data_IF_576930425527
#
_entry.id   IF_576930425527
#
_cell.length_a   1.000
_cell.length_b   1.000
_cell.length_c   1.000
_cell.angle_alpha   90.00
_cell.angle_beta   90.00
_cell.angle_gamma   90.00
#
_symmetry.space_group_name_H-M   'P 1'
#
loop_
_entity.id
_entity.type
_entity.pdbx_description
1 polymer ?
#
# COMPACT_ATOMS: atom_id res chain seq x y z
N UNK A 1 -31.18 14.75 -65.50
CA UNK A 1 -29.60 16.03 -65.19
C UNK A 1 -30.32 16.45 -64.03
N UNK A 2 -29.57 16.06 -62.66
CA UNK A 2 -29.33 16.62 -61.59
C UNK A 2 -28.45 15.66 -60.57
N UNK A 3 -27.25 16.17 -60.18
CA UNK A 3 -26.58 15.90 -59.27
C UNK A 3 -26.48 14.49 -58.19
N UNK A 4 -25.31 13.65 -58.72
CA UNK A 4 -24.51 13.24 -57.70
C UNK A 4 -24.49 13.97 -56.34
N UNK A 5 -24.48 13.99 -55.51
CA UNK A 5 -23.51 14.38 -54.04
C UNK A 5 -22.92 13.32 -53.54
N UNK A 6 -21.33 13.14 -53.60
CA UNK A 6 -20.43 12.42 -53.11
C UNK A 6 -20.12 12.84 -51.67
N UNK A 7 -20.68 11.70 -51.18
CA UNK A 7 -19.87 11.46 -49.53
C UNK A 7 -18.75 10.92 -49.05
N UNK A 8 -17.61 12.17 -48.87
CA UNK A 8 -16.40 11.63 -48.69
C UNK A 8 -16.45 11.32 -46.81
N UNK A 9 -16.08 10.12 -47.03
CA UNK A 9 -15.92 9.11 -45.54
C UNK A 9 -14.61 9.76 -45.77
N UNK A 10 -14.63 10.76 -44.09
CA UNK A 10 -13.28 11.19 -44.08
C UNK A 10 -12.90 10.04 -42.64
N UNK A 11 -12.25 8.58 -42.70
CA UNK A 11 -11.80 8.21 -41.82
C UNK A 11 -10.63 8.80 -41.41
N UNK A 12 -10.30 8.08 -39.69
CA UNK A 12 -9.20 8.46 -39.37
C UNK A 12 -8.61 9.56 -38.37
N UNK A 13 -9.27 9.35 -37.05
CA UNK A 13 -8.90 10.17 -35.81
C UNK A 13 -9.38 9.22 -34.76
N UNK A 14 -8.94 7.85 -34.85
CA UNK A 14 -8.73 7.42 -33.94
C UNK A 14 -8.31 8.20 -32.05
N UNK A 15 -9.67 8.94 -31.43
CA UNK A 15 -8.97 9.40 -30.58
C UNK A 15 -8.68 8.38 -29.88
N UNK A 16 -7.21 8.29 -29.02
CA UNK A 16 -6.88 7.65 -27.74
C UNK A 16 -7.83 8.29 -26.89
N UNK A 17 -8.62 7.45 -26.37
CA UNK A 17 -9.02 7.19 -24.98
C UNK A 17 -7.92 7.68 -24.19
N UNK A 18 -8.05 8.53 -23.29
CA UNK A 18 -6.61 8.19 -22.28
C UNK A 18 -7.58 7.48 -21.19
N UNK A 19 -6.65 6.28 -21.19
CA UNK A 19 -6.84 5.62 -20.03
C UNK A 19 -6.38 6.30 -18.80
N UNK A 20 -8.04 6.56 -17.91
CA UNK A 20 -7.18 7.42 -16.42
C UNK A 20 -6.87 6.34 -15.77
N UNK A 21 -5.28 6.67 -15.56
CA UNK A 21 -4.42 5.76 -15.02
C UNK A 21 -5.13 6.62 -13.41
N UNK A 22 -4.97 5.81 -12.13
CA UNK A 22 -6.01 5.80 -11.59
C UNK A 22 -5.01 6.96 -10.40
N UNK A 23 -5.74 8.04 -10.29
CA UNK A 23 -5.33 9.24 -9.48
C UNK A 23 -4.88 9.01 -7.94
N UNK A 24 -3.49 9.10 -8.17
CA UNK A 24 -2.88 8.41 -6.49
C UNK A 24 -3.48 9.15 -5.39
N UNK A 25 -3.99 10.14 -5.71
CA UNK A 25 -4.71 10.90 -4.33
C UNK A 25 -5.90 10.15 -4.13
N UNK A 26 -6.91 9.59 -4.46
CA UNK A 26 -7.81 8.43 -4.24
C UNK A 26 -7.11 8.06 -2.41
N UNK A 27 -8.34 7.58 -1.45
CA UNK A 27 -7.80 7.44 -0.26
C UNK A 27 -7.72 5.84 0.08
N UNK A 28 -7.42 5.13 -0.87
CA UNK A 28 -7.83 3.45 -1.09
C UNK A 28 -6.63 3.33 -2.28
N UNK A 29 -6.34 1.82 -1.42
CA UNK A 29 -5.83 0.71 -1.63
C UNK A 29 -3.85 1.02 -2.07
N UNK A 30 -3.59 0.73 -0.52
CA UNK A 30 -1.94 -0.37 -0.41
C UNK A 30 -2.32 -1.16 0.60
N UNK A 31 -1.18 -2.51 0.49
CA UNK A 31 -1.33 -3.28 1.47
C UNK A 31 -1.34 -2.80 2.55
N UNK A 32 -2.02 -3.72 3.59
CA UNK A 32 -2.78 -3.13 4.56
C UNK A 32 -1.58 -2.48 5.86
N UNK A 33 0.31 -2.61 5.56
CA UNK A 33 0.86 -2.14 6.38
C UNK A 33 1.28 -0.80 5.82
N UNK A 34 0.97 -0.21 5.13
CA UNK A 34 0.75 1.05 4.56
C UNK A 34 -0.38 1.83 5.49
N UNK A 35 0.18 2.96 6.29
CA UNK A 35 -0.49 4.05 6.84
C UNK A 35 -1.62 5.05 5.70
N UNK A 36 -2.38 5.47 6.03
CA UNK A 36 -3.13 6.32 5.34
C UNK A 36 -2.22 7.89 5.61
N UNK A 37 -2.03 8.78 4.17
CA UNK A 37 -1.68 10.11 4.24
C UNK A 37 0.03 9.56 5.45
N UNK A 38 0.22 8.84 5.13
CA UNK A 38 2.54 8.60 5.51
C UNK A 38 3.00 9.15 4.69
N UNK A 39 2.37 9.04 3.57
CA UNK A 39 3.66 9.79 2.31
C UNK A 39 3.35 11.36 1.64
N UNK A 40 2.01 11.19 2.65
CA UNK A 40 2.04 13.26 2.41
C UNK A 40 3.35 14.06 3.96
N UNK A 41 2.64 13.01 5.04
CA UNK A 41 3.48 13.43 6.08
C UNK A 41 5.44 13.30 5.88
N UNK A 42 5.26 12.28 5.28
CA UNK A 42 6.73 11.96 4.82
C UNK A 42 7.06 12.98 3.46
N UNK A 43 6.66 13.75 2.87
CA UNK A 43 7.01 13.87 1.78
C UNK A 43 7.12 15.79 2.05
N UNK A 44 6.01 16.07 3.15
CA UNK A 44 6.06 17.05 4.15
C UNK A 44 7.31 17.23 4.94
N UNK A 45 7.74 16.53 5.63
CA UNK A 45 8.70 16.61 6.17
C UNK A 45 10.04 16.99 5.38
N UNK A 46 10.19 16.63 3.92
CA UNK A 46 11.02 16.62 3.23
C UNK A 46 11.27 18.11 3.28
N UNK A 47 10.37 19.29 2.53
CA UNK A 47 9.94 20.47 2.35
C UNK A 47 10.93 21.06 3.58
N UNK A 48 10.52 20.27 4.32
CA UNK A 48 11.15 21.38 6.30
C UNK A 48 12.33 21.21 6.47
N UNK A 49 13.17 19.99 5.70
CA UNK A 49 14.53 19.48 5.81
C UNK A 49 14.89 20.01 4.90
N UNK A 50 14.52 20.28 3.44
CA UNK A 50 15.06 20.80 2.76
C UNK A 50 15.33 22.50 2.86
N UNK A 51 14.55 23.15 3.64
CA UNK A 51 14.58 24.70 4.04
C UNK A 51 15.37 24.73 5.21
N UNK A 52 15.03 23.92 6.13
CA UNK A 52 16.37 24.34 7.44
C UNK A 52 18.22 23.88 6.74
N UNK A 53 17.91 22.49 5.91
CA UNK A 53 19.28 22.74 5.28
C UNK A 53 19.93 23.69 4.75
N UNK A 54 19.00 24.44 3.85
CA UNK A 54 19.60 25.56 2.76
C UNK A 54 20.00 26.88 4.17
N UNK A 55 18.93 26.96 5.28
CA UNK A 55 19.15 27.52 6.50
C UNK A 55 20.53 27.40 6.56
N UNK A 56 20.88 26.48 7.40
CA UNK A 56 22.18 25.75 7.63
C UNK A 56 23.79 26.17 6.88
N UNK A 57 23.26 25.99 5.16
CA UNK A 57 24.00 25.80 4.64
C UNK A 57 24.05 27.52 4.56
N UNK A 58 23.50 27.82 4.43
CA UNK A 58 24.05 29.53 4.14
C UNK A 58 24.63 29.88 5.73
N UNK A 59 24.29 29.88 7.02
CA UNK A 59 24.85 30.00 8.09
C UNK A 59 25.82 29.38 8.29
N UNK A 60 26.55 28.48 7.72
CA UNK A 60 27.31 27.84 7.82
C UNK A 60 28.77 28.58 6.85
N UNK A 61 27.71 29.29 5.68
CA UNK A 61 29.38 29.38 4.75
C UNK A 61 29.32 31.25 5.48
N UNK A 62 28.42 31.50 6.15
CA UNK A 62 28.91 32.95 6.73
C UNK A 62 29.53 32.79 8.34
N UNK A 63 29.24 31.53 8.78
CA UNK A 63 30.62 31.21 9.66
C UNK A 63 31.86 31.09 9.35
N UNK A 64 32.08 30.12 8.54
CA UNK A 64 33.06 30.18 7.58
C UNK A 64 34.21 31.49 6.89
N UNK A 65 33.13 32.29 6.28
CA UNK A 65 34.00 33.93 5.99
C UNK A 65 33.87 34.45 7.25
N UNK A 66 33.30 34.75 8.36
CA UNK A 66 33.44 35.61 9.36
C UNK A 66 34.98 35.15 9.74
N UNK A 67 34.88 33.86 10.11
CA UNK A 67 36.56 32.80 10.83
C UNK A 67 37.53 33.38 9.95
N UNK A 68 37.44 33.38 8.47
CA UNK A 68 38.52 33.80 7.38
C UNK A 68 38.95 35.28 7.71
N UNK A 69 37.66 36.11 8.18
CA UNK A 69 37.60 37.77 8.22
C UNK A 69 38.34 37.91 9.63
N UNK A 70 37.92 37.13 10.61
CA UNK A 70 38.97 37.51 12.22
C UNK A 70 40.59 36.24 12.24
N UNK A 71 40.79 35.96 11.30
CA UNK A 71 42.35 35.29 11.24
C UNK A 71 42.48 33.91 12.32
N UNK A 72 41.17 33.21 12.36
CA UNK A 72 40.85 31.80 13.25
C UNK A 72 40.75 31.10 12.37
N UNK A 73 41.76 30.39 11.77
CA UNK A 73 41.76 29.54 10.78
C UNK A 73 40.93 27.98 11.18
N UNK A 74 41.06 28.04 12.55
CA UNK A 74 40.92 26.51 13.43
C UNK A 74 39.25 26.74 13.25
N UNK A 75 38.72 27.96 13.65
CA UNK A 75 37.37 28.05 13.61
C UNK A 75 36.40 27.77 11.87
N UNK A 76 36.83 28.22 11.15
CA UNK A 76 36.07 27.96 9.70
C UNK A 76 36.49 26.44 9.63
N UNK A 77 37.60 25.51 9.80
CA UNK A 77 37.65 24.01 9.83
C UNK A 77 36.85 23.69 10.32
N UNK A 78 36.48 23.57 11.92
CA UNK A 78 35.29 23.12 12.79
C UNK A 78 34.27 23.51 11.78
N UNK A 79 33.83 24.97 11.61
CA UNK A 79 32.44 25.32 11.01
C UNK A 79 32.63 24.37 9.80
N UNK A 80 33.32 24.44 8.49
CA UNK A 80 33.12 23.81 7.54
C UNK A 80 32.87 22.15 7.30
N UNK A 81 33.78 21.74 8.39
CA UNK A 81 33.31 19.68 9.07
C UNK A 81 32.14 20.12 9.35
N UNK A 82 31.95 20.83 10.51
CA UNK A 82 30.45 20.26 11.42
C UNK A 82 29.24 20.22 10.59
N UNK A 83 29.15 21.47 9.61
CA UNK A 83 27.66 22.03 8.41
C UNK A 83 28.03 20.79 7.61
N UNK A 84 29.50 20.34 6.93
CA UNK A 84 29.56 19.75 6.10
C UNK A 84 28.70 18.07 6.84
N UNK A 85 29.21 17.59 7.74
CA UNK A 85 29.06 16.29 8.36
C UNK A 85 27.18 16.66 8.91
N UNK A 86 26.66 17.64 9.14
CA UNK A 86 25.40 18.28 9.33
C UNK A 86 24.55 17.85 8.14
N UNK A 87 25.07 18.32 6.98
CA UNK A 87 24.41 18.73 5.86
C UNK A 87 24.39 16.72 5.41
N UNK A 88 25.47 16.38 5.16
CA UNK A 88 25.77 14.98 5.37
C UNK A 88 24.72 14.12 5.93
N UNK A 89 24.76 14.06 7.14
CA UNK A 89 23.78 13.53 8.09
C UNK A 89 21.76 14.06 7.50
N UNK A 90 21.59 15.23 7.40
CA UNK A 90 20.43 15.33 6.74
C UNK A 90 20.02 15.09 5.58
N UNK A 91 21.02 15.08 4.50
CA UNK A 91 21.02 14.24 3.02
C UNK A 91 20.74 12.56 3.49
N UNK A 92 21.57 12.04 4.33
CA UNK A 92 21.33 10.93 4.20
C UNK A 92 19.56 10.23 4.42
N UNK A 93 19.29 11.53 5.75
CA UNK A 93 18.11 11.18 6.17
C UNK A 93 16.90 11.08 5.30
N UNK A 94 17.29 12.34 3.80
CA UNK A 94 16.25 12.80 2.96
C UNK A 94 16.21 11.84 1.85
N UNK A 95 16.69 10.80 1.85
CA UNK A 95 17.09 9.60 0.67
C UNK A 95 15.73 8.69 0.36
N UNK A 96 15.06 7.98 1.30
CA UNK A 96 13.75 7.70 1.57
C UNK A 96 12.85 8.49 0.84
N UNK A 97 12.66 9.63 1.66
CA UNK A 97 11.57 10.72 1.34
C UNK A 97 11.63 11.55 0.11
N UNK A 98 13.16 11.32 -0.66
CA UNK A 98 13.21 11.50 -2.03
C UNK A 98 12.80 10.69 -2.69
N UNK A 99 13.02 9.56 -3.03
CA UNK A 99 12.27 8.00 -3.28
C UNK A 99 11.04 7.91 -3.18
N UNK A 100 9.69 8.54 -1.95
CA UNK A 100 8.62 8.81 -1.65
C UNK A 100 8.25 9.66 -2.67
N UNK A 101 8.97 10.60 -2.93
CA UNK A 101 8.75 12.19 -3.45
C UNK A 101 8.93 11.43 -5.25
N UNK A 102 9.67 10.88 -5.73
CA UNK A 102 9.47 9.94 -7.08
C UNK A 102 8.46 9.79 -7.25
N UNK A 103 7.85 8.65 -6.60
CA UNK A 103 6.47 7.98 -6.57
C UNK A 103 5.28 9.15 -6.53
N UNK A 104 5.19 10.37 -5.89
CA UNK A 104 4.45 11.43 -5.64
C UNK A 104 4.17 11.98 -7.59
N UNK A 105 5.45 12.21 -8.03
CA UNK A 105 5.96 12.59 -9.33
C UNK A 105 5.42 11.42 -10.02
N UNK A 106 4.71 9.95 -10.13
CA UNK A 106 4.60 9.08 -10.93
C UNK A 106 5.67 8.44 -11.83
N UNK A 107 7.13 8.55 -11.38
CA UNK A 107 8.06 8.35 -11.80
C UNK A 107 8.54 7.28 -10.63
N UNK A 108 7.98 5.34 -11.58
CA UNK A 108 7.36 4.17 -10.74
C UNK A 108 9.33 4.07 -11.26
N UNK A 109 9.78 3.76 -12.00
CA UNK A 109 10.36 3.07 -11.91
C UNK A 109 12.09 3.20 -11.48
N UNK A 110 12.25 4.74 -11.73
CA UNK A 110 12.96 5.30 -10.28
C UNK A 110 12.85 5.19 -9.40
N UNK A 111 11.69 5.60 -8.98
CA UNK A 111 11.29 5.31 -7.52
C UNK A 111 11.84 3.85 -6.75
N UNK A 112 11.11 2.61 -7.84
CA UNK A 112 11.40 1.45 -7.22
C UNK A 112 13.02 1.19 -7.09
N UNK A 113 13.76 1.71 -7.97
CA UNK A 113 15.38 1.79 -8.05
C UNK A 113 16.17 1.78 -6.74
N UNK A 114 15.40 3.15 -6.51
CA UNK A 114 15.67 4.12 -5.16
C UNK A 114 15.58 3.16 -4.11
N UNK A 115 14.28 2.96 -4.31
CA UNK A 115 13.58 2.09 -2.84
C UNK A 115 14.54 0.89 -2.50
N UNK A 116 14.55 0.07 -3.63
CA UNK A 116 15.78 -0.89 -3.65
C UNK A 116 17.13 -0.70 -3.29
N UNK A 117 17.45 0.19 -3.36
CA UNK A 117 19.07 0.42 -3.45
C UNK A 117 18.84 0.58 -1.49
N UNK A 118 17.71 1.63 -1.18
CA UNK A 118 17.59 1.79 0.21
C UNK A 118 17.58 0.21 1.21
N UNK A 119 16.50 -0.74 0.63
CA UNK A 119 16.69 -1.77 1.03
C UNK A 119 17.31 -2.67 0.86
N UNK A 120 18.42 -2.86 0.55
CA UNK A 120 19.72 -3.30 0.25
C UNK A 120 20.81 -2.60 0.94
N UNK A 121 20.81 -1.48 1.29
CA UNK A 121 22.24 -0.89 1.76
C UNK A 121 22.44 -1.06 3.14
N UNK A 122 23.66 -1.79 3.64
CA UNK A 122 23.78 -2.14 5.05
C UNK A 122 24.17 -0.64 5.64
N UNK A 123 24.56 0.06 5.18
CA UNK A 123 25.37 1.47 5.98
C UNK A 123 23.46 2.16 6.10
N UNK A 124 22.35 2.36 5.53
CA UNK A 124 21.43 2.60 5.85
C UNK A 124 20.81 2.11 7.05
N UNK A 125 20.11 3.16 7.77
CA UNK A 125 19.12 2.44 8.80
C UNK A 125 18.33 1.39 9.13
N UNK A 126 18.47 0.58 9.85
CA UNK A 126 17.41 -0.26 9.54
C UNK A 126 15.82 0.05 9.28
N UNK A 127 15.10 1.16 10.07
CA UNK A 127 14.07 1.77 9.95
C UNK A 127 13.66 2.21 8.20
N UNK A 128 14.86 2.34 7.83
CA UNK A 128 14.93 3.09 6.64
C UNK A 128 14.53 1.82 5.24
N UNK A 129 15.41 0.73 5.57
CA UNK A 129 15.46 -0.20 4.94
C UNK A 129 14.12 -1.11 5.08
N UNK A 130 13.09 -1.18 6.33
CA UNK A 130 12.15 -1.84 6.25
C UNK A 130 10.81 -1.11 5.89
N UNK A 131 10.81 0.26 5.95
CA UNK A 131 10.06 1.45 5.54
C UNK A 131 10.18 1.12 3.74
N UNK A 132 11.08 1.41 3.17
CA UNK A 132 11.47 1.06 1.54
C UNK A 132 10.59 -0.54 1.18
N UNK A 133 11.21 -1.61 2.30
CA UNK A 133 10.40 -3.24 1.26
C UNK A 133 9.22 -2.84 1.41
N UNK A 134 8.65 -1.84 2.78
CA UNK A 134 6.71 -1.93 2.53
C UNK A 134 6.90 -1.27 1.21
N UNK A 135 7.26 -0.01 0.88
CA UNK A 135 6.98 0.66 -0.18
C UNK A 135 7.13 -0.53 -1.66
N UNK A 136 8.22 -1.17 -1.55
CA UNK A 136 8.98 -1.84 -2.37
C UNK A 136 7.26 -3.45 -2.66
N UNK A 137 6.85 -4.05 -1.53
CA UNK A 137 5.82 -4.55 -1.22
C UNK A 137 4.61 -4.38 -2.17
N UNK A 138 4.34 -2.90 -1.92
CA UNK A 138 3.01 -2.45 -2.06
C UNK A 138 3.20 -2.29 -3.92
N UNK A 139 4.42 -2.01 -4.28
CA UNK A 139 4.40 -1.65 -5.42
C UNK A 139 4.42 -3.00 -6.47
N UNK A 140 5.26 -4.00 -5.73
CA UNK A 140 4.47 -5.27 -6.53
C UNK A 140 3.41 -5.77 -6.49
N UNK A 141 2.64 -5.48 -5.16
CA UNK A 141 1.31 -6.12 -5.27
C UNK A 141 0.58 -5.68 -6.22
N UNK A 142 0.70 -4.40 -6.50
CA UNK A 142 -0.24 -3.18 -7.40
C UNK A 142 0.02 -3.44 -8.72
N UNK A 143 1.31 -4.22 -9.30
CA UNK A 143 1.32 -4.44 -10.42
C UNK A 143 1.13 -6.01 -10.55
N UNK A 144 0.25 -6.85 -9.21
CA UNK A 144 0.20 -7.93 -9.47
C UNK A 144 0.92 -9.08 -9.19
N UNK A 145 1.94 -8.65 -8.84
CA UNK A 145 3.05 -9.63 -8.39
C UNK A 145 3.16 -9.98 -7.04
N UNK A 146 2.39 -10.75 -6.48
CA UNK A 146 1.94 -10.91 -5.33
C UNK A 146 3.74 -12.17 -4.42
N UNK A 147 3.71 -12.87 -5.15
CA UNK A 147 5.31 -13.52 -4.69
C UNK A 147 6.08 -12.65 -4.50
N UNK A 148 6.36 -11.64 -5.15
CA UNK A 148 7.53 -10.46 -5.02
C UNK A 148 6.85 -9.60 -3.99
N UNK A 149 5.87 -9.51 -3.82
CA UNK A 149 4.99 -8.69 -2.52
C UNK A 149 5.91 -8.82 -1.33
N UNK A 150 5.22 -10.66 -1.35
CA UNK A 150 5.23 -11.68 0.25
C UNK A 150 6.91 -11.32 0.17
N UNK A 151 7.99 -11.82 -1.13
CA UNK A 151 9.10 -11.73 -0.04
C UNK A 151 9.49 -10.70 0.34
N UNK A 152 9.26 -9.29 -0.21
CA UNK A 152 9.59 -7.80 0.61
C UNK A 152 9.35 -8.00 1.87
N UNK A 153 7.78 -8.05 1.98
CA UNK A 153 7.15 -8.41 3.59
C UNK A 153 7.72 -9.32 4.32
N UNK A 154 8.70 -10.81 4.18
CA UNK A 154 9.33 -11.68 5.02
C UNK A 154 10.56 -10.99 5.06
N UNK A 155 11.16 -10.68 3.83
CA UNK A 155 12.61 -9.98 4.08
C UNK A 155 12.07 -8.70 5.57
N UNK A 156 11.51 -7.93 5.05
CA UNK A 156 11.09 -7.23 6.34
C UNK A 156 10.81 -7.66 8.19
N UNK A 157 10.17 -8.35 8.02
CA UNK A 157 9.82 -9.63 9.28
C UNK A 157 10.90 -10.18 9.35
N UNK A 158 11.91 -11.00 9.46
CA UNK A 158 12.68 -11.35 8.99
C UNK A 158 14.00 -10.38 9.74
N UNK A 159 14.07 -9.39 9.61
CA UNK A 159 15.30 -8.49 10.42
C UNK A 159 14.25 -8.55 12.52
N UNK A 160 15.31 -8.45 13.06
CA UNK A 160 15.05 -8.35 14.19
C UNK A 160 14.36 -7.40 14.97
N UNK A 161 13.52 -7.53 15.76
CA UNK A 161 12.63 -6.16 16.48
C UNK A 161 13.27 -5.36 16.91
N UNK A 162 13.29 -4.16 16.81
CA UNK A 162 13.84 -2.99 17.36
C UNK A 162 13.14 -1.89 18.41
N UNK A 163 13.65 -1.46 19.44
CA UNK A 163 12.85 -0.55 20.13
C UNK A 163 12.01 1.41 19.48
N UNK A 164 12.22 1.07 18.59
CA UNK A 164 11.78 2.09 17.76
C UNK A 164 10.48 1.60 16.46
N UNK A 165 10.15 0.49 16.33
CA UNK A 165 9.43 -0.29 15.94
C UNK A 165 8.01 0.02 16.02
N UNK A 166 7.12 0.96 16.00
CA UNK A 166 5.64 0.80 16.49
C UNK A 166 5.18 -0.71 15.93
N UNK A 167 4.48 -1.05 17.62
CA UNK A 167 3.68 -1.91 17.77
C UNK A 167 3.09 -2.27 16.91
N UNK A 168 2.23 -1.33 16.38
CA UNK A 168 1.31 -1.68 15.37
C UNK A 168 1.71 -1.27 13.94
N UNK A 169 2.68 -0.62 13.65
CA UNK A 169 3.53 -0.77 11.88
C UNK A 169 3.81 -2.76 12.07
N UNK A 170 4.56 -3.41 12.94
CA UNK A 170 4.98 -4.61 13.02
C UNK A 170 4.09 -5.82 12.70
N UNK A 171 2.36 -5.57 13.88
CA UNK A 171 1.46 -6.22 13.47
C UNK A 171 0.59 -5.91 12.04
N UNK A 172 0.96 -5.02 11.54
CA UNK A 172 0.42 -4.77 10.26
C UNK A 172 0.69 -5.81 9.19
N UNK A 173 2.39 -5.64 9.07
CA UNK A 173 3.44 -6.31 8.48
C UNK A 173 3.10 -8.10 8.66
N UNK A 174 2.58 -8.55 10.00
CA UNK A 174 2.44 -9.90 9.90
C UNK A 174 0.90 -10.36 9.45
N UNK A 175 -0.13 -8.92 9.41
CA UNK A 175 -1.01 -9.51 9.22
C UNK A 175 -0.94 -9.56 7.50
N UNK A 176 -0.38 -8.72 7.11
CA UNK A 176 -0.24 -8.19 5.36
C UNK A 176 0.70 -9.47 5.05
N UNK A 177 1.51 -10.23 5.37
CA UNK A 177 2.11 -11.36 5.38
C UNK A 177 1.14 -12.52 5.31
N UNK A 178 0.15 -12.67 6.07
CA UNK A 178 -1.12 -14.00 6.07
C UNK A 178 -1.96 -13.14 4.73
N UNK A 179 -1.96 -12.39 4.39
CA UNK A 179 -2.63 -11.69 3.68
C UNK A 179 -2.58 -12.05 1.96
N UNK A 180 -0.88 -11.89 2.09
CA UNK A 180 0.13 -12.07 0.67
C UNK A 180 -0.09 -13.98 0.80
N UNK A 181 0.32 -14.69 1.62
CA UNK A 181 0.13 -15.75 1.42
C UNK A 181 -1.43 -16.38 1.15
N UNK A 182 -2.13 -16.20 1.41
CA UNK A 182 -3.51 -16.36 0.77
C UNK A 182 -3.94 -16.17 -0.35
N UNK A 183 -3.24 -14.89 -0.81
CA UNK A 183 -3.45 -14.32 -2.56
C UNK A 183 -3.17 -15.14 -3.38
N UNK A 184 -1.63 -15.78 -2.44
CA UNK A 184 -0.56 -16.32 -3.35
C UNK A 184 -1.04 -17.79 -3.67
N UNK A 185 -2.46 -18.43 -2.65
CA UNK A 185 -2.68 -19.28 -2.85
C UNK A 185 -1.57 -20.27 -2.18
N UNK A 186 -1.09 -20.32 -0.92
CA UNK A 186 -0.36 -20.69 0.33
C UNK A 186 -1.32 -21.14 1.25
N UNK A 187 -2.27 -21.35 1.11
CA UNK A 187 -3.56 -21.60 2.17
C UNK A 187 -3.05 -22.10 3.47
N UNK A 188 -2.06 -23.14 3.76
CA UNK A 188 -1.65 -23.54 4.93
C UNK A 188 -0.92 -22.94 5.73
N UNK A 189 0.04 -21.94 4.74
CA UNK A 189 0.68 -21.34 5.10
C UNK A 189 0.03 -19.63 6.04
N UNK A 190 -0.76 -19.43 5.35
CA UNK A 190 -1.65 -18.26 5.52
C UNK A 190 -2.12 -18.42 7.16
N UNK A 191 -2.43 -19.67 7.08
CA UNK A 191 -3.63 -20.29 8.16
C UNK A 191 -2.25 -20.26 9.72
N UNK A 192 -1.07 -20.55 9.53
CA UNK A 192 -0.13 -20.60 10.22
C UNK A 192 0.56 -18.85 10.36
N UNK A 193 0.29 -18.42 9.63
CA UNK A 193 0.81 -16.84 9.93
C UNK A 193 -0.19 -16.24 10.49
N UNK A 194 -1.49 -16.43 10.66
CA UNK A 194 -2.94 -15.55 11.13
C UNK A 194 -2.74 -16.42 12.63
N UNK A 195 -2.67 -17.71 12.87
CA UNK A 195 -2.42 -18.17 14.21
C UNK A 195 -1.41 -18.10 14.98
N UNK A 196 -0.90 -17.39 14.47
CA UNK A 196 0.86 -16.75 15.28
C UNK A 196 0.43 -15.11 15.29
N UNK A 197 0.01 -14.80 14.60
CA UNK A 197 -0.92 -13.28 14.78
C UNK A 197 -0.99 -12.57 16.15
N UNK A 198 -0.06 -11.51 16.78
CA UNK A 198 -0.52 -11.63 18.40
C UNK A 198 -1.76 -10.57 18.15
N UNK A 199 -2.53 -10.70 19.58
CA UNK A 199 -3.62 -9.45 19.54
C UNK A 199 -3.17 -7.99 18.76
N UNK A 200 -4.61 -8.19 17.89
CA UNK A 200 -4.51 -6.68 17.45
C UNK A 200 -4.01 -5.55 18.34
N UNK A 201 -3.56 -4.47 18.10
CA UNK A 201 -3.26 -2.88 19.09
C UNK A 201 -4.70 -2.52 19.13
N UNK A 202 -4.55 -1.62 20.43
CA UNK A 202 -6.21 -1.20 20.03
C UNK A 202 -6.46 -0.23 19.50
N UNK A 203 -6.35 -0.39 17.97
CA UNK A 203 -6.33 0.86 16.73
C UNK A 203 -7.61 0.11 15.92
N UNK A 204 -8.48 1.20 15.82
CA UNK A 204 -9.56 0.61 14.79
C UNK A 204 -9.70 0.67 13.35
N UNK A 205 -7.97 0.53 12.62
CA UNK A 205 -7.37 0.00 11.58
C UNK A 205 -7.03 -1.40 11.73
N UNK A 206 -6.12 -1.51 12.71
CA UNK A 206 -5.54 -3.12 13.11
C UNK A 206 -7.44 -4.04 13.33
N UNK A 207 -8.07 -3.79 13.60
CA UNK A 207 -9.24 -4.61 13.92
C UNK A 207 -9.98 -5.05 12.32
N UNK A 208 -10.35 -3.60 11.77
CA UNK A 208 -10.41 -4.02 10.33
C UNK A 208 -9.70 -4.41 9.67
N UNK A 209 -8.17 -4.73 9.65
CA UNK A 209 -6.92 -5.05 9.35
C UNK A 209 -7.45 -7.10 10.08
N UNK A 210 -7.73 -7.12 11.14
CA UNK A 210 -7.74 -8.36 11.13
C UNK A 210 -9.18 -9.22 10.76
N UNK A 211 -10.12 -8.31 10.52
CA UNK A 211 -11.62 -9.06 10.70
C UNK A 211 -11.15 -9.30 8.66
N UNK A 212 -10.54 -8.63 7.81
CA UNK A 212 -10.52 -8.93 6.73
C UNK A 212 -9.30 -10.23 6.49
N UNK A 213 -7.98 -9.74 7.09
CA UNK A 213 -7.32 -11.29 6.98
C UNK A 213 -8.07 -12.82 7.46
N UNK A 214 -8.57 -12.72 8.73
CA UNK A 214 -9.23 -13.62 9.01
C UNK A 214 -9.87 -14.24 8.31
N UNK A 215 -11.51 -13.00 7.93
CA UNK A 215 -12.34 -13.99 6.74
C UNK A 215 -11.09 -14.21 5.23
N UNK A 216 -10.02 -13.90 4.78
CA UNK A 216 -9.42 -13.79 3.54
C UNK A 216 -8.71 -15.34 3.62
N UNK A 217 -7.91 -15.44 5.03
CA UNK A 217 -7.62 -16.77 4.71
C UNK A 217 -8.44 -17.86 4.54
N UNK A 218 -9.93 -17.84 5.50
CA UNK A 218 -10.75 -18.28 5.65
C UNK A 218 -11.10 -18.61 4.09
N UNK A 219 -11.63 -17.59 3.60
CA UNK A 219 -12.19 -17.59 2.02
C UNK A 219 -11.07 -18.85 1.20
N UNK A 220 -9.57 -18.05 1.23
CA UNK A 220 -9.22 -19.38 0.57
C UNK A 220 -8.63 -20.46 0.48
N UNK A 221 -8.69 -21.08 1.93
CA UNK A 221 -9.16 -22.71 2.85
C UNK A 221 -10.31 -23.06 2.37
N UNK A 222 -11.43 -22.41 2.07
CA UNK A 222 -12.45 -22.93 2.23
C UNK A 222 -13.59 -23.17 3.54
N UNK A 223 -12.99 -22.35 4.33
CA UNK A 223 -13.51 -22.98 6.15
C UNK A 223 -14.04 -21.73 6.31
N UNK A 224 -15.85 -21.67 6.28
CA UNK A 224 -16.35 -20.84 6.57
C UNK A 224 -16.73 -20.81 8.02
N UNK A 225 -16.91 -22.12 8.40
CA UNK A 225 -16.99 -22.35 10.09
C UNK A 225 -15.77 -21.44 11.18
N UNK A 226 -14.74 -21.27 11.09
CA UNK A 226 -13.73 -20.39 11.23
C UNK A 226 -14.29 -18.99 11.47
N UNK A 227 -14.87 -18.66 10.68
CA UNK A 227 -15.03 -17.37 11.20
C UNK A 227 -16.92 -16.88 11.35
N UNK A 228 -17.55 -17.96 11.53
CA UNK A 228 -19.01 -17.91 11.80
C UNK A 228 -19.22 -17.42 12.56
N UNK A 229 -18.80 -17.52 14.27
CA UNK A 229 -18.87 -16.76 15.53
C UNK A 229 -18.68 -15.10 15.46
N UNK A 230 -17.79 -14.76 14.71
CA UNK A 230 -17.51 -13.27 14.36
C UNK A 230 -17.84 -12.42 13.21
N UNK A 231 -18.85 -13.29 12.18
CA UNK A 231 -19.23 -12.36 11.25
C UNK A 231 -20.17 -11.41 11.84
N UNK A 232 -21.17 -11.31 12.32
CA UNK A 232 -21.95 -10.54 13.42
C UNK A 232 -21.74 -9.11 13.72
N UNK A 233 -20.05 -9.22 14.62
CA UNK A 233 -19.47 -8.31 15.18
C UNK A 233 -18.79 -7.83 14.13
N UNK A 234 -18.13 -8.27 12.96
CA UNK A 234 -17.05 -7.66 11.85
C UNK A 234 -18.73 -6.29 10.70
N UNK A 235 -19.45 -7.28 10.91
CA UNK A 235 -20.14 -6.45 9.90
C UNK A 235 -20.31 -4.99 9.71
N UNK A 236 -20.71 -4.44 11.10
CA UNK A 236 -21.03 -2.82 11.11
C UNK A 236 -19.40 -2.44 11.25
N UNK A 237 -18.48 -2.67 11.48
CA UNK A 237 -17.14 -2.23 11.07
C UNK A 237 -17.07 -2.27 9.97
N UNK A 238 -16.99 -3.42 8.96
CA UNK A 238 -16.89 -3.73 7.21
C UNK A 238 -17.50 -2.30 6.72
N UNK A 239 -18.68 -2.40 6.88
CA UNK A 239 -19.86 -1.81 6.10
C UNK A 239 -19.65 -0.21 6.24
N UNK A 240 -19.13 -0.10 7.11
CA UNK A 240 -18.62 1.95 7.31
C UNK A 240 -17.39 1.85 6.49
N UNK A 241 -16.28 0.76 6.78
CA UNK A 241 -14.77 1.51 6.63
C UNK A 241 -14.28 0.41 5.00
N UNK A 242 -15.00 -0.40 4.84
CA UNK A 242 -14.32 -1.02 3.54
C UNK A 242 -14.87 -0.26 2.20
N UNK A 243 -14.27 0.71 1.83
CA UNK A 243 -14.57 1.33 0.54
C UNK A 243 -14.32 0.67 -0.60
N UNK A 244 -13.79 -0.18 -0.92
CA UNK A 244 -13.55 -1.31 -2.38
C UNK A 244 -14.41 -2.88 -2.29
N UNK A 245 -15.14 -2.86 -1.06
CA UNK A 245 -15.73 -4.28 -0.99
C UNK A 245 -15.27 -5.38 -1.04
N UNK A 246 -14.15 -5.66 -0.33
CA UNK A 246 -13.02 -6.51 -0.16
C UNK A 246 -13.56 -7.67 0.98
N UNK A 247 -14.05 -6.24 2.09
CA UNK A 247 -14.64 -7.35 3.35
C UNK A 247 -16.01 -7.42 3.05
N UNK A 248 -16.90 -6.60 2.53
CA UNK A 248 -18.04 -6.79 2.10
C UNK A 248 -18.64 -8.17 0.92
N UNK A 249 -17.44 -8.02 0.34
CA UNK A 249 -17.83 -9.81 -0.27
C UNK A 249 -16.53 -10.77 0.28
N UNK A 250 -16.19 -10.80 0.85
CA UNK A 250 -15.90 -12.03 1.75
C UNK A 250 -16.81 -12.04 3.42
N UNK A 251 -17.18 -10.84 3.43
CA UNK A 251 -18.60 -11.46 4.21
C UNK A 251 -19.95 -12.06 3.47
N UNK A 252 -20.39 -11.44 2.31
CA UNK A 252 -21.14 -12.37 1.29
C UNK A 252 -20.55 -13.69 1.27
N UNK A 253 -20.00 -14.24 1.08
CA UNK A 253 -18.91 -15.84 0.83
C UNK A 253 -19.20 -16.22 2.75
N UNK A 254 -18.98 -15.03 3.37
CA UNK A 254 -19.33 -15.95 4.95
C UNK A 254 -20.60 -16.43 5.81
N UNK A 255 -21.33 -15.35 5.03
CA UNK A 255 -22.84 -15.30 5.67
C UNK A 255 -23.04 -16.44 4.40
N UNK A 256 -23.09 -16.95 3.16
CA UNK A 256 -23.31 -18.09 2.28
C UNK A 256 -23.14 -18.66 2.91
N UNK A 257 -21.79 -19.36 3.58
CA UNK A 257 -21.28 -20.36 4.46
C UNK A 257 -22.29 -20.55 5.87
N UNK A 258 -23.06 -19.92 6.35
CA UNK A 258 -24.01 -20.14 7.57
C UNK A 258 -24.71 -20.24 7.04
N UNK A 259 -25.30 -20.13 5.73
CA UNK A 259 -26.60 -20.91 5.39
C UNK A 259 -27.57 -19.34 5.14
N UNK A 260 -27.36 -17.91 5.38
CA UNK A 260 -28.02 -16.71 5.27
C UNK A 260 -27.45 -16.35 3.61
N UNK A 261 -28.78 -17.15 3.24
CA UNK A 261 -27.99 -16.89 1.43
C UNK A 261 -29.13 -15.67 1.04
N UNK A 262 -30.21 -14.75 1.80
CA UNK A 262 -30.97 -13.57 1.48
C UNK A 262 -29.68 -12.45 1.88
N UNK A 263 -28.93 -12.82 2.79
CA UNK A 263 -28.05 -11.54 3.31
C UNK A 263 -26.47 -11.78 2.66
N UNK A 264 -26.75 -13.29 1.75
CA UNK A 264 -25.14 -12.90 0.88
C UNK A 264 -25.58 -12.36 -0.57
N UNK A 265 -26.68 -12.46 -0.80
CA UNK A 265 -27.43 -12.12 -2.10
C UNK A 265 -27.07 -10.38 -2.45
N UNK A 266 -27.53 -10.42 -0.95
CA UNK A 266 -28.15 -8.78 -0.41
C UNK A 266 -26.22 -8.17 -0.67
N UNK A 267 -25.74 -8.53 -0.27
CA UNK A 267 -23.86 -8.33 -0.40
C UNK A 267 -23.29 -8.19 -1.60
N UNK A 268 -23.42 -9.29 -2.25
CA UNK A 268 -22.58 -9.66 -3.25
C UNK A 268 -23.07 -8.74 -4.39
N UNK A 269 -24.66 -7.83 -4.27
CA UNK A 269 -25.28 -6.85 -4.94
C UNK A 269 -24.19 -6.02 -4.85
N UNK A 270 -24.28 -5.25 -3.29
CA UNK A 270 -23.36 -4.65 -3.02
C UNK A 270 -22.45 -4.15 -3.15
N UNK A 271 -21.37 -5.32 -3.27
CA UNK A 271 -20.38 -5.06 -3.91
C UNK A 271 -20.02 -4.99 -5.25
N UNK A 272 -20.75 -5.23 -6.32
CA UNK A 272 -20.98 -5.26 -7.49
C UNK A 272 -21.29 -3.61 -7.72
N UNK A 273 -22.11 -2.72 -7.00
CA UNK A 273 -22.14 -1.54 -7.02
C UNK A 273 -21.19 -0.46 -6.27
N UNK A 274 -20.19 -1.06 -5.38
CA UNK A 274 -18.94 -0.65 -5.00
C UNK A 274 -17.45 -0.98 -6.07
N UNK A 275 -17.07 -2.26 -6.14
CA UNK A 275 -16.48 -2.21 -7.35
C UNK A 275 -16.35 -1.84 -8.93
N UNK A 276 -16.50 -0.40 -8.63
CA UNK A 276 -16.10 0.28 -10.40
C UNK A 276 -15.65 0.26 -10.98
N UNK A 277 -13.90 0.03 -10.85
CA UNK A 277 -12.71 0.28 -11.09
C UNK A 277 -12.35 -1.28 -11.10
N UNK A 278 -13.07 -2.62 -11.45
CA UNK A 278 -13.06 -3.69 -10.94
C UNK A 278 -11.60 -4.06 -10.05
N UNK A 279 -11.35 -3.45 -9.66
CA UNK A 279 -10.37 -3.78 -8.07
C UNK A 279 -10.25 -5.57 -7.76
N UNK A 280 -12.14 -5.60 -7.13
CA UNK A 280 -11.43 -7.04 -6.49
C UNK A 280 -11.69 -8.15 -8.16
N UNK A 281 -11.98 -7.74 -9.02
CA UNK A 281 -11.26 -8.70 -10.24
C UNK A 281 -10.39 -9.02 -10.81
N UNK A 282 -9.61 -7.85 -10.67
CA UNK A 282 -7.59 -7.38 -10.75
C UNK A 282 -7.04 -8.13 -9.09
N UNK A 283 -7.21 -8.16 -8.60
CA UNK A 283 -6.58 -8.36 -6.92
C UNK A 283 -6.91 -9.73 -6.40
N UNK A 284 -8.01 -9.72 -6.76
CA UNK A 284 -8.81 -11.16 -6.01
C UNK A 284 -9.66 -11.91 -6.98
N UNK A 285 -9.32 -12.37 -7.97
CA UNK A 285 -9.81 -13.07 -9.13
C UNK A 285 -10.74 -14.39 -8.59
N UNK A 286 -10.47 -15.02 -8.29
CA UNK A 286 -11.14 -16.30 -7.40
C UNK A 286 -11.92 -15.84 -6.24
N UNK A 287 -12.35 -14.95 -5.75
CA UNK A 287 -13.20 -14.11 -4.80
C UNK A 287 -14.33 -13.85 -5.77
N UNK A 288 -14.25 -12.80 -6.80
CA UNK A 288 -14.85 -12.31 -7.87
C UNK A 288 -15.58 -13.54 -8.55
N UNK A 289 -14.72 -14.45 -9.28
CA UNK A 289 -15.53 -15.80 -9.69
C UNK A 289 -16.53 -16.48 -8.60
N UNK A 290 -16.03 -16.57 -7.65
CA UNK A 290 -16.95 -17.24 -6.40
C UNK A 290 -18.38 -16.04 -6.73
N UNK A 291 -18.25 -14.64 -6.27
CA UNK A 291 -19.20 -14.04 -6.48
C UNK A 291 -20.77 -14.13 -7.57
N UNK A 292 -19.41 -13.90 -9.05
CA UNK A 292 -20.42 -14.68 -10.33
C UNK A 292 -20.99 -15.60 -10.64
N UNK A 293 -20.50 -16.91 -9.71
CA UNK A 293 -21.43 -18.03 -9.66
C UNK A 293 -21.92 -18.18 -8.80
N UNK A 294 -21.89 -17.42 -7.75
CA UNK A 294 -22.94 -17.65 -6.55
C UNK A 294 -24.48 -16.26 -7.31
N UNK A 295 -24.11 -15.39 -7.77
CA UNK A 295 -25.75 -14.67 -8.45
C UNK A 295 -26.00 -15.40 -9.39
N UNK A 296 -25.06 -16.24 -10.27
CA UNK A 296 -25.84 -17.02 -11.37
C UNK A 296 -26.79 -18.00 -10.72
N UNK A 297 -26.23 -18.75 -9.94
CA UNK A 297 -26.98 -19.81 -9.49
C UNK A 297 -28.82 -19.34 -9.14
N UNK A 298 -28.88 -18.17 -8.60
CA UNK A 298 -29.77 -18.02 -8.49
C UNK A 298 -30.56 -16.69 -9.16
N UNK A 299 -29.63 -16.43 -9.95
CA UNK A 299 -30.83 -15.60 -11.06
C UNK A 299 -29.79 -15.83 -12.29
N UNK A 300 -30.61 -17.30 -12.96
CA UNK A 300 -30.18 -17.66 -14.51
C UNK A 300 -31.31 -16.90 -15.41
N UNK A 301 -30.58 -15.89 -15.79
CA UNK A 301 -31.24 -15.06 -17.09
C UNK A 301 -30.89 -13.34 -17.29
N UNK A 302 -29.86 -13.15 -16.44
CA UNK A 302 -28.96 -11.99 -16.44
C UNK A 302 -27.92 -11.26 -17.60
N UNK A 303 -27.50 -12.51 -18.50
CA UNK A 303 -26.62 -11.99 -19.56
C UNK A 303 -26.87 -11.27 -20.39
#
# INVERSE_FOLDING_TARGET
MTTSSSTLRSEGAGALVPVDEPDLRVRHRDLPVMLGGELDRLVGFVQIVRLLGGMLGVLGTLAAVAGVALGLPMLTVVAVLLSTLILYALWEDTRLASALELLRRRRMEAAEEALATIAGSPRRSAWQRQRARTYLASLAWRRGDVEQALSWIQARLAAPRRSREEPTERWLALATEAQLLAQAGHAAEAREALDRLPPPPPDEQAELVEAQTALLVAFVADEPDRVRGRVDEWTPMIDERDGVGLGVALLAWANAGRGERDRAIALTREVRSRDRDGHLARFYPRLWQWIERYDERYHPGRR
#
